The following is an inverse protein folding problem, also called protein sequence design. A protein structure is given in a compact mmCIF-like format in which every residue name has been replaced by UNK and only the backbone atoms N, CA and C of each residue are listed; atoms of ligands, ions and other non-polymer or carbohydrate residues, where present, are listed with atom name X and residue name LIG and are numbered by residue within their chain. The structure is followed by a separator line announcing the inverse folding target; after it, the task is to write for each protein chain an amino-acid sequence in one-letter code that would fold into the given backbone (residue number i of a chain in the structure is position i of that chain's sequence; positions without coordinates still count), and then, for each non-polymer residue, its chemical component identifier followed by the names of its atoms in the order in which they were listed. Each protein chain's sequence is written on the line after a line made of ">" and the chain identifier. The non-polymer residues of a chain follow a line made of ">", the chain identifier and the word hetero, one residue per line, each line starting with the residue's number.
data_IF_250143905250
#
_entry.id   IF_250143905250
#
_cell.length_a   1.000
_cell.length_b   1.000
_cell.length_c   1.000
_cell.angle_alpha   90.00
_cell.angle_beta   90.00
_cell.angle_gamma   90.00
#
_symmetry.space_group_name_H-M   'P 1'
#
loop_
_entity.id
_entity.type
_entity.pdbx_description
1 polymer ?
#
# COMPACT_ATOMS: atom_id res chain seq x y z
N UNK A 1 -2.73 -25.17 -29.41
CA UNK A 1 -3.80 -26.03 -28.80
C UNK A 1 -4.53 -26.98 -29.65
N UNK A 2 -5.22 -26.17 -30.36
CA UNK A 2 -6.52 -27.05 -31.00
C UNK A 2 -5.84 -27.62 -32.69
N UNK A 3 -5.18 -26.12 -32.69
CA UNK A 3 -4.52 -26.73 -34.39
C UNK A 3 -3.23 -27.58 -33.96
N UNK A 4 -2.59 -28.01 -33.49
CA UNK A 4 -1.35 -29.05 -32.32
C UNK A 4 -2.30 -30.41 -32.58
N UNK A 5 -3.45 -30.73 -31.77
CA UNK A 5 -4.21 -31.75 -31.77
C UNK A 5 -4.97 -32.23 -33.12
N UNK A 6 -5.52 -30.95 -33.53
CA UNK A 6 -6.06 -31.68 -35.02
C UNK A 6 -4.69 -32.11 -36.25
N UNK A 7 -3.32 -31.41 -35.54
CA UNK A 7 -2.16 -31.97 -36.73
C UNK A 7 -1.76 -33.12 -36.04
N UNK A 8 -1.80 -33.79 -34.74
CA UNK A 8 -1.32 -35.06 -33.94
C UNK A 8 -2.63 -35.71 -34.27
N UNK A 9 -3.54 -35.41 -34.56
CA UNK A 9 -4.77 -36.64 -34.76
C UNK A 9 -4.60 -37.29 -36.42
N UNK A 10 -5.49 -38.63 -36.42
CA UNK A 10 -5.35 -39.07 -38.00
C UNK A 10 -6.52 -38.30 -38.64
N UNK A 11 -6.50 -38.11 -39.84
CA UNK A 11 -7.54 -37.36 -40.65
C UNK A 11 -8.79 -38.55 -40.73
N UNK A 12 -8.74 -39.73 -40.16
CA UNK A 12 -9.99 -40.56 -40.14
C UNK A 12 -10.89 -40.40 -38.91
N UNK A 13 -10.05 -40.23 -37.65
CA UNK A 13 -10.33 -39.95 -36.44
C UNK A 13 -10.76 -38.22 -36.47
N UNK A 14 -10.26 -37.70 -37.01
CA UNK A 14 -11.08 -36.11 -37.02
C UNK A 14 -12.16 -35.76 -38.11
N UNK A 15 -12.81 -36.87 -38.67
CA UNK A 15 -13.85 -37.35 -39.45
C UNK A 15 -14.81 -37.77 -38.82
N UNK A 16 -14.21 -38.62 -38.00
CA UNK A 16 -15.15 -39.41 -37.21
C UNK A 16 -16.29 -38.88 -36.06
N UNK A 17 -18.01 -39.24 -36.26
CA UNK A 17 -19.00 -37.68 -35.59
C UNK A 17 -18.57 -38.08 -33.95
N UNK A 18 -17.78 -39.14 -33.20
CA UNK A 18 -16.89 -38.82 -32.10
C UNK A 18 -15.97 -38.37 -31.57
N UNK A 19 -15.45 -37.54 -32.63
CA UNK A 19 -14.25 -36.37 -32.57
C UNK A 19 -14.75 -35.45 -31.83
N UNK A 20 -14.30 -35.11 -30.47
CA UNK A 20 -14.57 -34.18 -29.64
C UNK A 20 -13.12 -33.59 -29.43
N UNK A 21 -13.31 -32.08 -29.53
CA UNK A 21 -12.15 -31.01 -29.34
C UNK A 21 -11.91 -31.00 -27.42
N UNK A 22 -10.47 -30.96 -26.52
CA UNK A 22 -10.80 -30.87 -25.30
C UNK A 22 -11.47 -29.55 -25.06
N UNK A 23 -11.95 -29.13 -23.81
CA UNK A 23 -12.67 -28.12 -23.33
C UNK A 23 -11.62 -27.20 -22.92
N UNK A 24 -11.67 -26.15 -23.06
CA UNK A 24 -10.22 -25.17 -22.93
C UNK A 24 -11.52 -24.26 -22.37
N UNK A 25 -10.71 -23.66 -20.36
CA UNK A 25 -11.05 -23.15 -19.95
C UNK A 25 -10.19 -21.28 -19.13
N UNK A 26 -10.93 -20.84 -19.74
CA UNK A 26 -9.71 -19.60 -19.66
C UNK A 26 -9.68 -19.21 -18.10
N UNK A 27 -8.88 -18.90 -17.26
CA UNK A 27 -8.26 -18.29 -16.30
C UNK A 27 -7.76 -17.40 -15.37
N UNK A 28 -8.20 -16.31 -15.05
CA UNK A 28 -7.56 -14.85 -15.02
C UNK A 28 -7.48 -15.32 -13.74
N UNK A 29 -6.05 -15.04 -13.25
CA UNK A 29 -5.61 -14.82 -11.83
C UNK A 29 -4.88 -13.37 -11.71
N UNK A 30 -5.57 -13.00 -10.47
CA UNK A 30 -5.44 -11.51 -10.12
C UNK A 30 -4.85 -11.50 -8.81
N UNK A 31 -3.83 -10.29 -8.68
CA UNK A 31 -3.76 -10.09 -7.44
C UNK A 31 -3.06 -8.77 -6.45
N UNK A 32 -4.05 -7.83 -7.83
CA UNK A 32 -4.37 -6.45 -7.67
C UNK A 32 -4.90 -5.91 -6.63
N UNK A 33 -4.52 -4.60 -5.94
CA UNK A 33 -4.99 -4.10 -4.70
C UNK A 33 -6.69 -4.06 -5.12
N UNK A 34 -7.02 -3.06 -6.70
CA UNK A 34 -7.90 -2.76 -6.22
C UNK A 34 -9.16 -4.34 -6.88
N UNK A 35 -10.34 -3.98 -6.45
CA UNK A 35 -11.17 -4.78 -7.42
C UNK A 35 -11.43 -4.87 -8.43
N UNK A 36 -10.99 -6.52 -9.12
CA UNK A 36 -11.41 -6.58 -10.36
C UNK A 36 -13.02 -6.30 -10.64
N UNK A 37 -12.38 -5.10 -12.02
CA UNK A 37 -13.82 -4.53 -12.57
C UNK A 37 -14.19 -4.67 -14.50
N UNK A 38 -13.23 -5.65 -14.79
CA UNK A 38 -13.22 -6.11 -15.97
C UNK A 38 -14.37 -7.10 -16.44
N UNK A 39 -14.95 -6.75 -17.42
CA UNK A 39 -16.24 -7.76 -18.03
C UNK A 39 -15.98 -9.10 -18.19
N UNK A 40 -16.61 -9.83 -17.35
CA UNK A 40 -16.88 -11.31 -17.46
C UNK A 40 -16.33 -12.23 -18.61
N UNK A 41 -17.62 -11.97 -19.22
CA UNK A 41 -18.24 -12.39 -20.87
C UNK A 41 -17.67 -11.44 -21.47
N UNK A 42 -16.91 -11.97 -22.59
CA UNK A 42 -16.53 -11.92 -23.84
C UNK A 42 -17.77 -11.47 -24.84
N UNK A 43 -18.72 -11.73 -24.77
CA UNK A 43 -19.78 -10.92 -25.79
C UNK A 43 -20.17 -9.73 -25.12
N UNK A 44 -19.89 -9.34 -24.26
CA UNK A 44 -20.05 -7.82 -23.64
C UNK A 44 -19.33 -7.10 -24.06
N UNK A 45 -17.94 -7.02 -24.37
CA UNK A 45 -17.26 -6.29 -24.96
C UNK A 45 -17.17 -6.09 -26.76
N UNK A 46 -18.21 -6.66 -27.25
CA UNK A 46 -18.45 -7.12 -28.59
C UNK A 46 -19.22 -5.52 -28.78
N UNK A 47 -18.73 -5.19 -29.85
CA UNK A 47 -20.00 -4.08 -30.23
C UNK A 47 -21.15 -4.70 -30.69
N UNK A 48 -22.27 -3.93 -30.94
CA UNK A 48 -23.56 -4.44 -31.28
C UNK A 48 -23.99 -6.26 -31.20
N UNK A 49 -23.33 -6.44 -30.18
CA UNK A 49 -23.69 -8.13 -29.55
C UNK A 49 -25.26 -8.23 -29.68
N UNK A 50 -26.28 -7.03 -29.34
CA UNK A 50 -27.34 -7.71 -28.85
C UNK A 50 -28.11 -8.07 -30.36
N UNK A 51 -27.29 -7.59 -31.79
CA UNK A 51 -28.20 -7.83 -33.26
C UNK A 51 -27.82 -8.73 -33.20
N UNK A 52 -26.84 -9.71 -32.70
CA UNK A 52 -26.17 -11.33 -33.36
C UNK A 52 -26.65 -12.25 -32.07
N UNK A 53 -26.61 -11.80 -30.96
CA UNK A 53 -27.45 -12.36 -29.76
C UNK A 53 -26.65 -13.73 -29.31
N UNK A 54 -27.54 -15.06 -29.72
CA UNK A 54 -26.56 -16.40 -29.67
C UNK A 54 -25.39 -17.25 -30.68
N UNK A 55 -25.47 -16.17 -32.21
CA UNK A 55 -24.45 -16.12 -33.04
C UNK A 55 -23.31 -15.45 -32.24
N UNK A 56 -22.84 -15.00 -31.65
CA UNK A 56 -21.97 -14.45 -30.96
C UNK A 56 -20.68 -15.25 -30.58
N UNK A 57 -19.57 -15.66 -30.81
CA UNK A 57 -18.70 -16.27 -29.78
C UNK A 57 -18.69 -16.04 -28.46
N UNK A 58 -19.44 -16.33 -27.65
CA UNK A 58 -19.30 -16.10 -25.82
C UNK A 58 -18.17 -17.28 -25.20
N UNK A 59 -17.88 -16.64 -24.11
CA UNK A 59 -17.25 -17.75 -23.18
C UNK A 59 -17.20 -16.75 -21.87
N UNK A 60 -17.03 -17.29 -20.58
CA UNK A 60 -16.92 -16.39 -19.35
C UNK A 60 -15.24 -17.39 -18.49
N UNK A 61 -14.57 -16.30 -18.20
CA UNK A 61 -13.30 -17.05 -17.76
C UNK A 61 -13.91 -16.71 -16.23
N UNK A 62 -12.62 -17.74 -15.84
CA UNK A 62 -12.77 -17.96 -14.13
C UNK A 62 -11.73 -17.18 -13.63
N UNK A 63 -12.54 -15.85 -12.49
CA UNK A 63 -11.17 -15.11 -12.13
C UNK A 63 -10.93 -15.74 -10.72
N UNK A 64 -9.88 -15.85 -10.48
CA UNK A 64 -8.99 -16.07 -9.20
C UNK A 64 -8.79 -14.59 -8.84
N UNK A 65 -9.33 -13.70 -7.73
CA UNK A 65 -8.84 -12.76 -7.34
C UNK A 65 -8.10 -12.69 -5.70
N UNK A 66 -6.95 -13.28 -5.85
CA UNK A 66 -5.75 -13.62 -4.76
C UNK A 66 -6.46 -13.03 -3.60
N UNK A 67 -6.55 -11.19 -3.45
CA UNK A 67 -6.68 -10.77 -2.35
C UNK A 67 -8.34 -10.96 -1.78
N UNK A 68 -9.33 -11.38 -2.18
CA UNK A 68 -10.45 -11.62 -2.07
C UNK A 68 -10.57 -12.88 -1.23
N UNK A 69 -9.71 -13.65 -1.36
CA UNK A 69 -10.06 -15.11 -0.34
C UNK A 69 -10.06 -15.04 0.75
N UNK A 70 -10.69 -15.99 1.58
CA UNK A 70 -10.63 -15.64 2.95
C UNK A 70 -9.52 -16.71 3.43
N UNK A 71 -8.47 -16.11 4.43
CA UNK A 71 -7.21 -16.64 4.94
C UNK A 71 -7.81 -18.59 5.31
N UNK A 72 -8.94 -18.81 6.31
CA UNK A 72 -9.59 -19.52 6.47
C UNK A 72 -9.74 -20.48 5.25
N UNK A 73 -10.82 -20.45 4.34
CA UNK A 73 -10.57 -20.94 3.38
C UNK A 73 -9.53 -21.88 2.43
N UNK A 74 -8.77 -20.59 2.27
CA UNK A 74 -7.01 -21.39 1.82
C UNK A 74 -6.95 -21.83 2.24
N UNK A 75 -6.72 -22.16 3.92
CA UNK A 75 -6.04 -22.78 4.52
C UNK A 75 -6.95 -24.47 4.69
N UNK A 76 -8.04 -24.38 4.78
CA UNK A 76 -9.07 -25.62 4.34
C UNK A 76 -9.35 -26.29 3.68
N UNK A 77 -8.68 -25.86 1.96
CA UNK A 77 -7.75 -26.42 0.90
C UNK A 77 -6.94 -27.15 0.69
N UNK A 78 -5.61 -26.63 1.75
CA UNK A 78 -4.54 -27.50 2.31
C UNK A 78 -3.78 -28.16 1.23
N UNK A 79 -3.61 -27.13 -0.04
CA UNK A 79 -2.81 -28.11 -1.18
C UNK A 79 -1.53 -26.42 -0.87
N UNK A 80 -0.27 -26.77 -1.51
CA UNK A 80 0.70 -25.26 -1.78
C UNK A 80 0.12 -24.27 -2.37
N UNK A 81 -0.81 -24.84 -3.71
CA UNK A 81 -1.07 -23.64 -4.49
C UNK A 81 -1.73 -22.61 -3.33
N UNK A 82 -2.66 -23.19 -2.24
CA UNK A 82 -3.88 -22.51 -1.83
C UNK A 82 -3.07 -21.96 -0.85
N UNK A 83 -1.74 -22.45 -0.20
CA UNK A 83 -0.63 -21.81 0.71
C UNK A 83 -0.07 -20.54 0.01
N UNK A 84 0.31 -21.05 -1.49
CA UNK A 84 1.00 -19.70 -2.03
C UNK A 84 -0.20 -18.91 -2.41
N UNK A 85 -1.45 -18.49 -2.59
CA UNK A 85 -1.98 -17.90 -2.45
C UNK A 85 -2.45 -17.18 -1.37
N UNK A 86 -2.13 -17.57 -0.39
CA UNK A 86 -2.70 -16.95 1.18
C UNK A 86 -1.46 -16.05 1.53
N UNK A 87 0.09 -16.30 0.73
CA UNK A 87 1.01 -15.81 0.76
C UNK A 87 1.29 -14.40 -0.20
N UNK A 88 0.91 -14.94 -1.07
CA UNK A 88 0.49 -13.95 -2.58
C UNK A 88 -0.23 -12.51 -2.02
N UNK A 89 -1.08 -12.28 -0.79
CA UNK A 89 -2.31 -11.48 -0.71
C UNK A 89 -1.09 -10.30 -0.23
N UNK A 90 -1.76 -8.77 -0.06
CA UNK A 90 -1.01 -8.19 0.00
C UNK A 90 -1.08 -7.87 1.74
N UNK A 91 0.00 -8.34 2.38
CA UNK A 91 -0.51 -8.36 4.02
C UNK A 91 1.13 -7.73 4.80
N UNK A 92 1.06 -7.10 5.69
CA UNK A 92 2.30 -6.76 6.48
C UNK A 92 3.39 -8.16 6.72
N UNK A 93 4.72 -7.71 6.39
CA UNK A 93 5.79 -9.03 6.91
C UNK A 93 5.74 -10.09 8.15
N UNK A 94 5.49 -9.16 9.62
CA UNK A 94 4.90 -10.47 10.60
C UNK A 94 3.64 -11.19 9.50
N UNK A 95 2.49 -10.76 9.71
CA UNK A 95 1.34 -11.44 8.76
C UNK A 95 1.75 -12.67 7.72
N UNK A 96 2.75 -11.92 6.73
CA UNK A 96 3.35 -12.91 6.12
C UNK A 96 3.82 -14.33 6.37
N UNK A 97 5.41 -13.87 7.88
CA UNK A 97 5.95 -15.33 8.32
C UNK A 97 4.63 -15.62 9.25
N UNK A 98 3.81 -15.59 9.75
CA UNK A 98 2.78 -16.31 10.60
C UNK A 98 2.03 -16.88 9.06
N UNK A 99 1.49 -16.70 8.59
CA UNK A 99 1.20 -17.58 7.32
C UNK A 99 1.83 -18.39 7.05
N UNK A 100 3.53 -18.09 6.57
CA UNK A 100 4.46 -19.16 6.70
C UNK A 100 4.69 -19.99 7.29
N UNK A 101 4.37 -20.10 8.56
CA UNK A 101 4.26 -20.79 10.07
C UNK A 101 3.40 -21.67 9.50
N UNK A 102 2.08 -20.87 9.54
CA UNK A 102 0.97 -21.79 9.86
C UNK A 102 1.16 -23.03 7.93
N UNK A 103 1.49 -22.64 7.29
CA UNK A 103 1.69 -23.36 5.65
C UNK A 103 2.31 -24.42 6.35
N UNK A 104 3.83 -24.11 6.56
CA UNK A 104 4.94 -25.32 7.06
C UNK A 104 4.24 -26.13 8.23
N UNK A 105 3.93 -25.87 8.81
CA UNK A 105 3.46 -26.47 10.63
C UNK A 105 2.11 -27.51 9.83
N UNK A 106 0.81 -26.64 8.99
CA UNK A 106 -0.34 -27.85 9.22
C UNK A 106 -0.21 -28.51 8.08
N UNK A 107 0.53 -27.76 6.65
CA UNK A 107 0.64 -29.25 5.53
C UNK A 107 1.19 -30.05 5.84
N UNK A 108 0.74 -31.08 6.96
CA UNK A 108 1.77 -31.81 7.39
C UNK A 108 2.10 -32.86 6.37
N UNK A 109 1.67 -32.84 4.92
CA UNK A 109 1.86 -33.94 3.82
C UNK A 109 2.71 -33.06 2.71
N UNK A 110 3.17 -32.15 2.97
CA UNK A 110 3.77 -31.28 1.99
C UNK A 110 5.39 -31.82 1.61
N UNK A 111 5.01 -32.44 0.03
CA UNK A 111 6.07 -33.61 -0.46
C UNK A 111 7.23 -32.58 -1.12
N UNK A 112 8.34 -33.12 -0.94
CA UNK A 112 9.86 -32.01 -1.25
C UNK A 112 9.34 -31.37 -2.55
N UNK A 113 8.29 -32.19 -3.89
CA UNK A 113 8.11 -30.96 -4.73
C UNK A 113 7.15 -29.63 -4.20
N UNK A 114 6.50 -30.28 -3.33
CA UNK A 114 5.49 -28.61 -2.71
C UNK A 114 6.77 -27.86 -2.07
N UNK A 115 7.45 -27.86 -1.55
CA UNK A 115 8.44 -27.79 -0.33
C UNK A 115 9.46 -26.58 -1.71
N UNK A 116 9.80 -27.60 -3.14
CA UNK A 116 10.45 -27.16 -4.18
C UNK A 116 9.71 -25.86 -5.05
N UNK A 117 8.47 -25.92 -4.99
CA UNK A 117 7.47 -24.94 -5.75
C UNK A 117 7.40 -23.46 -4.83
N UNK A 118 7.08 -23.81 -3.39
CA UNK A 118 6.78 -22.68 -2.43
C UNK A 118 8.49 -22.22 -2.38
N UNK A 119 9.07 -22.88 -2.31
CA UNK A 119 11.34 -22.09 -2.25
C UNK A 119 11.34 -21.20 -3.57
N UNK A 120 10.39 -21.94 -4.46
CA UNK A 120 10.71 -21.03 -5.75
C UNK A 120 10.06 -19.62 -5.99
N UNK A 121 9.03 -19.63 -5.43
CA UNK A 121 7.88 -18.87 -5.44
C UNK A 121 8.50 -17.71 -4.50
N UNK A 122 9.01 -18.05 -3.20
CA UNK A 122 9.81 -17.27 -2.60
C UNK A 122 10.55 -16.59 -3.11
N UNK A 123 11.23 -16.97 -3.86
CA UNK A 123 12.75 -16.70 -4.29
C UNK A 123 12.87 -15.55 -5.42
N UNK A 124 11.40 -15.12 -5.73
CA UNK A 124 10.89 -14.65 -7.13
C UNK A 124 10.02 -13.64 -6.26
N UNK A 125 9.33 -13.67 -5.49
CA UNK A 125 8.49 -12.71 -4.41
C UNK A 125 9.21 -11.57 -3.16
N UNK A 126 10.17 -12.62 -3.01
CA UNK A 126 10.52 -11.50 -1.35
C UNK A 126 12.22 -11.51 -1.75
N UNK A 127 12.47 -10.16 -1.52
CA UNK A 127 13.74 -9.27 -1.66
C UNK A 127 14.80 -10.52 -1.34
N UNK A 128 15.87 -10.06 -1.58
CA UNK A 128 17.27 -10.58 -1.54
C UNK A 128 17.92 -10.78 0.22
N UNK A 129 17.67 -9.45 0.41
CA UNK A 129 17.77 -8.82 1.90
C UNK A 129 16.97 -9.44 3.17
N UNK A 130 16.27 -9.79 3.01
CA UNK A 130 15.12 -10.39 3.38
C UNK A 130 15.50 -11.63 3.64
N UNK A 131 15.37 -11.93 2.79
CA UNK A 131 15.52 -13.66 3.01
C UNK A 131 16.66 -14.04 3.65
N UNK A 132 17.89 -13.48 3.05
CA UNK A 132 18.99 -13.42 3.74
C UNK A 132 19.38 -13.30 5.63
N UNK A 133 18.57 -12.02 5.84
CA UNK A 133 18.30 -11.49 7.25
C UNK A 133 17.61 -12.70 8.16
N UNK A 134 16.73 -13.02 7.46
CA UNK A 134 15.71 -13.97 8.03
C UNK A 134 15.78 -15.44 7.55
N UNK A 135 16.69 -16.17 6.95
CA UNK A 135 16.98 -17.74 6.64
C UNK A 135 15.89 -18.19 6.14
N UNK A 136 14.63 -17.66 5.41
CA UNK A 136 13.36 -17.75 5.13
C UNK A 136 13.59 -19.00 4.31
N UNK A 137 14.18 -19.13 3.50
CA UNK A 137 14.76 -21.16 3.03
C UNK A 137 14.45 -21.65 4.01
N UNK A 138 15.72 -21.60 5.07
CA UNK A 138 15.69 -22.79 6.17
C UNK A 138 14.16 -23.31 6.64
N UNK A 139 13.47 -22.25 7.01
CA UNK A 139 12.19 -22.48 7.54
C UNK A 139 11.01 -23.83 7.00
N UNK A 140 11.50 -23.74 5.61
CA UNK A 140 10.83 -24.32 5.33
C UNK A 140 10.47 -26.39 5.48
N UNK A 141 12.14 -26.39 5.56
CA UNK A 141 13.38 -27.05 5.38
C UNK A 141 13.15 -27.85 7.18
N UNK A 142 12.96 -26.86 7.86
CA UNK A 142 13.04 -27.10 9.17
C UNK A 142 12.19 -27.91 10.15
N UNK A 143 12.57 -28.03 11.27
CA UNK A 143 11.72 -29.19 12.11
C UNK A 143 10.71 -28.57 12.67
N UNK A 144 9.66 -28.93 13.22
CA UNK A 144 8.37 -28.24 13.79
C UNK A 144 8.37 -27.05 15.01
N UNK A 145 9.71 -27.78 15.81
CA UNK A 145 10.23 -26.59 16.73
C UNK A 145 10.93 -25.53 16.72
N UNK A 146 11.61 -25.86 15.24
CA UNK A 146 12.77 -24.91 15.15
C UNK A 146 12.12 -24.20 13.87
N UNK A 147 11.03 -24.31 13.36
CA UNK A 147 10.12 -23.12 12.44
C UNK A 147 9.40 -22.31 13.54
N UNK A 148 9.35 -23.11 14.90
CA UNK A 148 8.76 -22.06 15.62
C UNK A 148 9.21 -20.74 16.43
N UNK A 149 10.41 -21.22 16.55
CA UNK A 149 11.41 -20.28 17.23
C UNK A 149 12.26 -19.32 16.13
N UNK A 150 12.01 -19.96 14.96
CA UNK A 150 12.62 -19.18 13.70
C UNK A 150 11.90 -17.74 13.67
N UNK A 151 10.15 -18.58 13.35
CA UNK A 151 9.37 -17.59 13.18
C UNK A 151 8.93 -16.65 14.47
N UNK A 152 8.92 -17.04 15.45
CA UNK A 152 8.93 -16.21 16.80
C UNK A 152 9.89 -15.40 16.58
N UNK A 153 11.59 -15.30 16.75
CA UNK A 153 12.17 -14.39 16.28
C UNK A 153 12.10 -13.20 15.46
N UNK A 154 11.89 -13.61 13.91
CA UNK A 154 11.54 -13.07 13.03
C UNK A 154 10.39 -12.15 13.50
N UNK A 155 9.47 -12.55 13.80
CA UNK A 155 8.46 -11.91 14.00
C UNK A 155 8.46 -10.59 15.39
N UNK A 156 9.79 -11.41 16.18
CA UNK A 156 10.19 -10.13 17.35
C UNK A 156 10.99 -9.16 16.42
N UNK A 157 11.93 -9.56 15.73
CA UNK A 157 12.56 -8.76 15.25
C UNK A 157 12.03 -7.25 14.34
N UNK A 158 10.56 -7.41 13.70
CA UNK A 158 10.24 -7.14 13.06
C UNK A 158 9.14 -6.03 13.40
N UNK A 159 8.53 -6.31 14.77
CA UNK A 159 8.15 -5.40 15.50
C UNK A 159 9.21 -4.36 16.64
N UNK A 160 10.32 -4.83 16.94
CA UNK A 160 10.95 -4.01 17.46
C UNK A 160 11.43 -2.73 16.02
N UNK A 161 11.71 -3.43 15.10
CA UNK A 161 12.25 -2.41 13.90
C UNK A 161 10.99 -1.62 13.70
N UNK A 162 10.06 -2.22 13.23
CA UNK A 162 8.76 -1.15 13.36
C UNK A 162 7.99 -0.11 14.22
N UNK A 163 8.52 -0.25 15.86
CA UNK A 163 8.70 0.53 16.54
C UNK A 163 9.49 1.54 16.92
N UNK A 164 11.19 1.15 16.30
CA UNK A 164 11.54 2.27 16.24
C UNK A 164 11.62 2.89 14.97
N UNK A 165 11.67 2.68 13.60
CA UNK A 165 11.14 3.42 12.59
C UNK A 165 9.91 4.24 12.89
N UNK A 166 8.75 4.05 13.94
CA UNK A 166 7.57 4.89 13.89
C UNK A 166 8.43 5.91 14.82
N UNK A 167 9.03 5.72 15.94
CA UNK A 167 9.26 6.33 16.88
C UNK A 167 10.39 7.86 16.21
N UNK A 168 11.41 6.97 15.19
CA UNK A 168 12.35 7.68 14.79
C UNK A 168 11.63 9.00 13.36
N UNK A 169 10.54 8.33 12.96
CA UNK A 169 9.41 9.01 12.24
C UNK A 169 8.92 10.36 12.83
N UNK A 170 8.42 9.78 14.48
CA UNK A 170 7.62 10.83 14.76
C UNK A 170 8.33 12.12 15.48
N UNK A 171 9.12 11.29 16.10
CA UNK A 171 10.13 12.42 16.32
C UNK A 171 10.80 13.48 15.19
N UNK A 172 11.50 12.89 13.80
CA UNK A 172 11.55 13.97 13.09
C UNK A 172 10.46 14.86 12.47
N UNK A 173 9.06 14.45 12.43
CA UNK A 173 7.62 14.98 12.29
C UNK A 173 7.69 16.04 13.17
N UNK A 174 8.00 15.72 14.67
CA UNK A 174 7.94 16.97 15.52
C UNK A 174 8.85 18.01 15.08
N UNK A 175 9.98 17.60 15.11
CA UNK A 175 11.14 18.50 15.07
C UNK A 175 11.19 19.32 13.36
N UNK A 176 10.12 18.59 12.83
CA UNK A 176 10.53 19.69 11.51
C UNK A 176 9.19 20.49 11.57
N UNK A 177 7.64 19.96 12.11
CA UNK A 177 6.65 21.08 12.61
C UNK A 177 6.66 21.92 13.37
N UNK A 178 7.48 21.67 13.84
CA UNK A 178 7.96 22.70 15.47
C UNK A 178 8.98 24.54 14.56
N UNK A 179 10.08 23.58 13.82
CA UNK A 179 11.19 24.39 13.45
C UNK A 179 9.79 25.32 12.14
N UNK A 180 9.13 24.80 11.37
CA UNK A 180 7.78 25.17 10.59
C UNK A 180 7.21 26.41 10.90
N UNK A 181 6.25 25.98 12.07
CA UNK A 181 5.62 26.84 13.17
C UNK A 181 6.61 27.93 13.67
N UNK A 182 7.43 27.37 14.02
CA UNK A 182 8.54 28.52 14.73
C UNK A 182 8.80 30.08 13.87
N UNK A 183 9.48 29.55 12.22
CA UNK A 183 9.61 30.05 10.97
C UNK A 183 8.10 31.43 11.08
N UNK A 184 7.04 30.64 10.92
CA UNK A 184 5.93 31.16 10.40
C UNK A 184 5.53 32.14 11.40
N UNK A 185 5.35 31.61 12.63
CA UNK A 185 5.10 32.80 14.00
C UNK A 185 5.79 34.07 13.67
N UNK A 186 7.08 33.74 13.67
CA UNK A 186 8.08 34.91 13.94
C UNK A 186 7.79 35.81 12.67
N UNK A 187 7.58 35.24 11.51
CA UNK A 187 7.32 36.30 10.29
C UNK A 187 5.80 36.83 10.22
N UNK A 188 4.85 36.53 10.94
CA UNK A 188 3.80 36.28 11.10
C UNK A 188 3.38 37.54 11.91
N UNK A 189 3.81 37.04 13.27
CA UNK A 189 4.25 38.56 14.31
C UNK A 189 5.54 39.63 14.11
N UNK A 190 6.38 39.75 13.31
CA UNK A 190 7.05 40.68 12.36
C UNK A 190 6.16 41.50 11.68
N UNK A 191 4.92 41.13 10.66
CA UNK A 191 4.33 41.32 9.93
C UNK A 191 3.22 41.93 10.69
N UNK A 192 2.66 41.43 11.66
CA UNK A 192 1.54 41.98 12.54
C UNK A 192 1.91 43.44 13.50
N UNK A 193 3.58 43.33 14.16
CA UNK A 193 3.79 44.26 14.25
C UNK A 193 4.54 45.63 13.64
N UNK A 194 4.72 45.45 12.50
CA UNK A 194 4.71 46.49 11.48
C UNK A 194 3.81 47.40 11.37
N UNK A 195 2.80 46.58 10.76
CA UNK A 195 1.74 46.74 10.56
C UNK A 195 1.09 47.77 11.54
N UNK A 196 0.94 47.71 12.47
CA UNK A 196 0.42 48.22 14.23
C UNK A 196 1.66 49.79 14.12
N UNK A 197 3.00 49.48 14.13
CA UNK A 197 3.90 50.49 14.15
C UNK A 197 3.73 51.43 13.23
N UNK A 198 2.76 51.26 11.80
CA UNK A 198 3.15 52.17 10.66
C UNK A 198 1.29 52.75 11.28
N UNK A 199 0.48 52.06 11.69
CA UNK A 199 -1.19 52.59 11.97
C UNK A 199 -0.63 53.54 13.16
N UNK A 200 0.04 53.30 14.26
CA UNK A 200 0.30 54.04 15.08
C UNK A 200 1.21 55.12 14.74
N UNK A 201 2.38 55.29 14.09
CA UNK A 201 2.88 56.17 13.32
C UNK A 201 1.92 57.23 12.84
N UNK A 202 0.97 56.61 12.14
CA UNK A 202 0.19 57.27 11.27
C UNK A 202 -0.85 58.57 11.79
N UNK A 203 -0.93 57.48 13.21
CA UNK A 203 -2.10 58.00 14.46
C UNK A 203 -1.44 59.59 14.93
N UNK A 204 0.29 59.20 15.46
CA UNK A 204 1.14 60.35 16.56
C UNK A 204 0.98 61.45 15.16
N UNK A 205 1.32 61.30 13.67
CA UNK A 205 1.56 62.36 13.10
C UNK A 205 0.53 63.19 12.54
N UNK A 206 -1.15 62.62 12.32
CA UNK A 206 -1.89 63.04 12.32
C UNK A 206 -2.21 64.39 13.46
N UNK A 207 -2.41 63.89 14.90
CA UNK A 207 -2.95 64.14 15.83
C UNK A 207 -1.57 65.09 16.12
N UNK A 208 -0.62 65.24 15.96
CA UNK A 208 0.71 66.21 15.69
C UNK A 208 0.41 67.37 15.08
N UNK A 209 -0.32 67.21 13.71
CA UNK A 209 -0.51 67.73 12.61
C UNK A 209 -1.60 68.68 12.90
N UNK A 210 -2.53 68.27 13.66
CA UNK A 210 -3.58 68.71 14.46
C UNK A 210 -3.48 69.82 15.24
N UNK A 211 -2.31 69.99 16.11
CA UNK A 211 -1.69 70.61 17.17
C UNK A 211 -2.15 70.33 18.71
N UNK A 212 -2.24 68.70 18.27
CA UNK A 212 -2.43 68.18 19.91
C UNK A 212 -1.39 68.41 21.05
N UNK A 213 -1.22 68.65 22.03
CA UNK A 213 -0.02 68.32 22.49
C UNK A 213 0.64 66.87 23.19
N UNK A 214 1.67 66.96 22.99
CA UNK A 214 2.77 65.52 23.51
C UNK A 214 2.07 64.74 24.46
N UNK A 215 1.92 65.28 25.61
CA UNK A 215 0.98 64.54 26.64
C UNK A 215 -0.21 63.94 26.39
N UNK A 216 -0.92 64.99 25.22
CA UNK A 216 -2.46 64.23 25.44
C UNK A 216 -1.99 63.66 23.73
N UNK A 217 -1.65 63.47 23.21
CA UNK A 217 -0.91 62.19 22.05
C UNK A 217 -0.61 60.98 22.15
N UNK A 218 0.41 60.78 23.65
CA UNK A 218 0.88 59.94 24.48
C UNK A 218 -0.09 59.14 25.24
N UNK A 219 -1.65 59.71 25.71
CA UNK A 219 -2.48 59.58 26.30
C UNK A 219 -3.37 58.72 25.51
N UNK A 220 -3.41 59.23 24.16
CA UNK A 220 -4.63 58.95 23.08
C UNK A 220 -3.78 57.52 22.33
N UNK A 221 -2.63 57.49 21.94
CA UNK A 221 -1.83 56.78 21.62
C UNK A 221 -1.52 55.34 22.48
N UNK A 222 -2.12 55.66 23.61
CA UNK A 222 -1.53 54.92 24.55
C UNK A 222 0.03 53.98 24.60
N UNK A 223 0.99 55.53 24.47
CA UNK A 223 2.45 55.47 24.50
C UNK A 223 3.26 56.34 25.01
N UNK A 224 4.61 56.46 25.45
CA UNK A 224 5.32 57.55 25.94
C UNK A 224 5.24 58.69 25.35
N UNK A 225 5.92 59.63 26.19
CA UNK A 225 5.97 61.03 25.40
C UNK A 225 7.34 61.02 25.12
N UNK A 226 8.09 60.07 25.46
CA UNK A 226 9.62 59.73 24.84
C UNK A 226 9.29 59.14 23.45
N UNK A 227 8.37 58.22 23.28
CA UNK A 227 8.24 57.32 22.00
C UNK A 227 7.47 58.48 20.96
N UNK A 228 6.68 59.42 21.64
CA UNK A 228 5.97 60.73 20.62
C UNK A 228 7.23 61.30 20.27
N UNK A 229 8.11 61.71 20.97
CA UNK A 229 9.37 61.97 20.53
C UNK A 229 10.37 61.84 19.29
N UNK A 230 10.31 60.45 19.30
CA UNK A 230 11.03 59.75 18.78
C UNK A 230 10.53 59.73 17.15
N UNK A 231 9.05 59.28 17.14
CA UNK A 231 8.24 59.03 15.85
C UNK A 231 8.39 60.52 15.40
N UNK A 232 8.11 61.64 15.78
CA UNK A 232 8.52 63.03 15.17
C UNK A 232 9.16 63.46 15.12
N UNK A 233 10.84 63.21 15.65
CA UNK A 233 12.10 63.34 15.06
C UNK A 233 12.21 62.70 13.45
#
# INVERSE_FOLDING_TARGET
>A
MYREIIKNTTKRSIKGKDFKLPAVVPIVLYNGEKKWTAEKEFKNIVFNNEIFGKNIINFEYLLLDVNRYNKKELMKIGTISAGIFMLDQKVHYIEFVNRLKEIVLTFDKLTENDKMKLRNWLRNVIDEEFKAKFKIDEIITAKKQEVEKMTSNISRTLREEYERNKREGLKEGLEEGLKEGLEQGIKEGIKEGLEQGILLTKKVLKLSMEGVAIDEIAKLCEITEEKVNEILE
#
